data_IF_194731876004
#
_entry.id   IF_194731876004
#
_cell.length_a   1.000
_cell.length_b   1.000
_cell.length_c   1.000
_cell.angle_alpha   90.00
_cell.angle_beta   90.00
_cell.angle_gamma   90.00
#
_symmetry.space_group_name_H-M   'P 1'
#
loop_
_entity.id
_entity.type
_entity.pdbx_description
1 polymer ?
#
# COMPACT_ATOMS: atom_id res chain seq x y z
N UNK A 1 39.08 58.41 23.62
CA UNK A 1 37.94 59.51 23.43
C UNK A 1 37.37 58.97 21.92
N UNK A 2 36.27 58.92 21.90
CA UNK A 2 35.56 58.79 20.82
C UNK A 2 33.88 59.04 21.04
N UNK A 3 33.36 60.23 21.34
CA UNK A 3 32.35 60.88 21.64
C UNK A 3 30.88 59.66 20.99
N UNK A 4 30.02 59.76 21.46
CA UNK A 4 29.08 59.08 21.42
C UNK A 4 27.70 59.77 22.28
N UNK A 5 27.42 60.83 21.40
CA UNK A 5 25.49 61.77 22.27
C UNK A 5 24.87 60.57 22.77
N UNK A 6 23.88 60.87 23.57
CA UNK A 6 22.46 60.32 24.39
C UNK A 6 21.74 60.20 23.24
N UNK A 7 20.88 59.27 22.59
CA UNK A 7 19.51 59.28 22.28
C UNK A 7 18.82 59.13 23.39
N UNK A 8 17.94 60.47 23.44
CA UNK A 8 16.82 60.77 23.72
C UNK A 8 15.48 59.36 23.85
N UNK A 9 15.07 58.63 24.67
CA UNK A 9 13.88 57.69 24.53
C UNK A 9 12.54 58.30 25.04
N UNK A 10 11.54 58.89 23.84
CA UNK A 10 10.18 59.12 24.32
C UNK A 10 9.64 57.48 24.83
N UNK A 11 8.57 58.16 26.00
CA UNK A 11 7.58 57.04 26.74
C UNK A 11 7.04 56.59 25.59
N UNK A 12 6.53 55.22 25.01
CA UNK A 12 5.60 54.97 24.47
C UNK A 12 4.11 55.05 24.75
N UNK A 13 3.08 55.53 24.52
CA UNK A 13 2.10 55.37 24.97
C UNK A 13 1.00 54.15 25.07
N UNK A 14 0.41 53.69 26.07
CA UNK A 14 -0.10 52.54 26.84
C UNK A 14 -1.35 52.78 25.80
N UNK A 15 -1.88 51.32 25.11
CA UNK A 15 -2.95 51.65 24.52
C UNK A 15 -4.30 51.40 25.11
N UNK A 16 -5.40 52.38 24.71
CA UNK A 16 -6.56 52.40 25.66
C UNK A 16 -7.20 50.97 24.95
N UNK A 17 -7.72 50.44 26.41
CA UNK A 17 -8.54 49.28 26.45
C UNK A 17 -10.32 49.12 25.55
N UNK A 18 -9.75 48.24 24.19
CA UNK A 18 -11.19 48.10 23.41
C UNK A 18 -12.21 47.59 24.31
N UNK A 19 -13.04 48.15 24.28
CA UNK A 19 -14.72 47.25 24.58
C UNK A 19 -14.96 46.83 23.94
N UNK A 20 -14.95 44.92 23.96
CA UNK A 20 -15.93 44.52 23.09
C UNK A 20 -17.25 44.30 23.87
N UNK A 21 -18.22 44.77 22.95
CA UNK A 21 -19.68 44.76 22.93
C UNK A 21 -19.97 42.96 22.61
N UNK A 22 -20.75 42.34 23.63
CA UNK A 22 -21.44 41.06 23.20
C UNK A 22 -21.92 40.76 22.25
N UNK A 23 -21.74 39.74 20.82
CA UNK A 23 -22.35 39.31 20.12
C UNK A 23 -23.78 38.61 20.97
N UNK A 24 -25.20 39.18 20.13
CA UNK A 24 -26.30 38.60 20.48
C UNK A 24 -26.28 36.92 19.97
N UNK A 25 -26.71 36.02 20.41
CA UNK A 25 -27.15 34.61 19.83
C UNK A 25 -28.19 34.52 18.48
N UNK A 26 -28.09 34.31 17.69
CA UNK A 26 -28.61 33.83 16.63
C UNK A 26 -30.05 33.39 17.30
N UNK A 27 -31.04 34.11 16.23
CA UNK A 27 -32.19 33.57 16.47
C UNK A 27 -32.99 32.20 16.17
N UNK A 28 -33.50 31.33 16.55
CA UNK A 28 -33.63 29.72 15.72
C UNK A 28 -34.66 30.29 14.22
N UNK A 29 -33.89 29.46 13.54
CA UNK A 29 -34.53 30.18 11.92
C UNK A 29 -36.24 28.98 12.10
N UNK A 30 -37.06 29.50 12.22
CA UNK A 30 -38.20 28.41 11.59
C UNK A 30 -38.31 28.01 10.71
N UNK A 31 -38.69 26.86 9.85
CA UNK A 31 -38.30 26.23 8.98
C UNK A 31 -39.99 26.00 8.60
N UNK A 32 -40.70 26.67 8.07
CA UNK A 32 -42.23 26.64 7.99
C UNK A 32 -41.82 25.04 6.48
N UNK A 33 -42.93 24.50 6.55
CA UNK A 33 -43.34 23.33 5.71
C UNK A 33 -43.34 23.62 4.39
N UNK A 34 -42.39 23.39 3.19
CA UNK A 34 -42.58 23.10 2.04
C UNK A 34 -43.23 22.19 1.60
N UNK A 35 -44.36 22.50 1.10
CA UNK A 35 -45.42 21.26 0.04
C UNK A 35 -44.16 20.75 -0.54
N UNK A 36 -44.86 19.12 -0.52
CA UNK A 36 -44.58 18.51 -1.53
C UNK A 36 -44.66 18.44 -2.87
N UNK A 37 -43.70 18.70 -4.01
CA UNK A 37 -43.96 18.72 -5.05
C UNK A 37 -43.82 17.10 -6.04
N UNK A 38 -44.93 16.27 -6.67
CA UNK A 38 -44.81 15.69 -7.23
C UNK A 38 -44.29 15.30 -8.40
N UNK A 39 -42.97 14.33 -7.98
CA UNK A 39 -42.25 14.31 -9.46
C UNK A 39 -42.57 13.10 -9.89
N UNK A 40 -43.39 13.33 -11.07
CA UNK A 40 -44.01 12.01 -12.11
C UNK A 40 -42.64 11.45 -12.73
N UNK A 41 -42.90 10.09 -12.26
CA UNK A 41 -42.28 9.06 -12.58
C UNK A 41 -42.38 8.67 -14.12
N UNK A 42 -41.40 8.72 -15.13
CA UNK A 42 -41.34 7.95 -16.24
C UNK A 42 -41.17 6.79 -15.81
N UNK A 43 -42.14 5.40 -16.73
CA UNK A 43 -41.60 4.18 -16.56
C UNK A 43 -40.17 3.52 -17.00
N UNK A 44 -39.80 2.91 -15.69
CA UNK A 44 -38.11 2.26 -16.40
C UNK A 44 -38.55 1.10 -17.54
N UNK A 45 -38.38 0.71 -18.65
CA UNK A 45 -38.15 -0.72 -19.11
C UNK A 45 -37.85 -1.91 -18.46
N UNK A 46 -38.72 -2.72 -18.10
CA UNK A 46 -38.15 -4.00 -17.56
C UNK A 46 -37.19 -4.91 -18.12
N UNK A 47 -36.44 -5.06 -17.29
CA UNK A 47 -35.03 -6.17 -17.48
C UNK A 47 -35.75 -7.13 -18.43
N UNK A 48 -35.31 -8.16 -19.61
CA UNK A 48 -35.35 -9.50 -20.05
C UNK A 48 -34.59 -10.49 -19.41
N UNK A 49 -34.98 -11.68 -19.00
CA UNK A 49 -34.57 -12.67 -18.45
C UNK A 49 -33.79 -13.48 -19.56
N UNK A 50 -32.28 -13.76 -19.12
CA UNK A 50 -31.56 -14.67 -19.96
C UNK A 50 -32.18 -16.17 -19.80
N UNK A 51 -32.39 -16.10 -21.33
CA UNK A 51 -32.93 -17.65 -21.75
C UNK A 51 -31.92 -18.37 -21.45
N UNK A 52 -32.04 -19.39 -20.14
CA UNK A 52 -31.27 -20.77 -21.00
C UNK A 52 -31.57 -21.22 -22.02
N UNK A 53 -30.92 -21.99 -22.91
CA UNK A 53 -31.13 -22.72 -24.26
C UNK A 53 -29.96 -24.16 -23.49
N UNK A 54 -30.60 -25.02 -23.21
CA UNK A 54 -30.54 -26.34 -22.58
C UNK A 54 -30.48 -27.17 -24.47
N UNK A 55 -29.28 -27.71 -24.24
CA UNK A 55 -29.01 -28.90 -25.51
C UNK A 55 -28.72 -30.26 -25.20
N UNK A 56 -29.78 -31.00 -25.22
CA UNK A 56 -29.99 -32.14 -25.43
C UNK A 56 -30.49 -32.85 -27.03
N UNK A 57 -29.97 -34.09 -26.66
CA UNK A 57 -29.57 -34.46 -28.54
C UNK A 57 -30.60 -35.29 -28.95
N UNK A 58 -30.41 -35.28 -30.51
CA UNK A 58 -30.76 -36.86 -31.26
C UNK A 58 -29.70 -36.95 -32.29
N UNK A 59 -29.67 -38.17 -32.44
CA UNK A 59 -28.72 -39.03 -33.36
C UNK A 59 -29.74 -39.25 -34.31
N UNK A 60 -28.96 -39.21 -36.01
CA UNK A 60 -29.82 -40.02 -36.97
C UNK A 60 -28.81 -40.12 -38.74
N UNK A 61 -28.59 -41.58 -38.48
CA UNK A 61 -27.62 -41.85 -39.49
C UNK A 61 -27.34 -41.64 -40.72
N UNK A 62 -26.41 -41.63 -41.17
CA UNK A 62 -26.09 -42.31 -43.06
C UNK A 62 -27.34 -42.99 -43.91
N UNK A 63 -26.86 -42.76 -45.18
CA UNK A 63 -25.37 -42.80 -45.89
C UNK A 63 -24.49 -42.83 -47.08
N UNK A 64 -24.13 -43.27 -47.15
CA UNK A 64 -22.54 -44.01 -48.20
C UNK A 64 -22.76 -43.08 -49.64
N UNK A 65 -21.29 -43.38 -49.95
CA UNK A 65 -20.71 -43.21 -51.53
C UNK A 65 -19.52 -42.61 -51.91
N UNK A 66 -18.81 -44.36 -52.22
CA UNK A 66 -17.87 -44.43 -52.90
C UNK A 66 -16.77 -43.68 -52.91
N UNK A 67 -15.42 -44.78 -52.56
CA UNK A 67 -13.90 -44.58 -53.05
C UNK A 67 -13.75 -44.69 -54.66
N UNK A 68 -12.45 -44.29 -55.03
CA UNK A 68 -10.87 -44.58 -54.69
C UNK A 68 -10.04 -43.17 -55.44
N UNK A 69 -8.81 -43.15 -54.95
CA UNK A 69 -7.80 -42.48 -55.78
C UNK A 69 -6.27 -42.36 -55.14
N UNK A 70 -5.78 -43.11 -55.15
CA UNK A 70 -3.99 -43.39 -55.76
C UNK A 70 -3.25 -42.99 -54.99
N UNK A 71 -2.17 -43.26 -54.38
CA UNK A 71 -0.77 -41.93 -54.52
C UNK A 71 0.27 -42.78 -53.53
N UNK A 72 1.43 -42.95 -53.55
CA UNK A 72 2.33 -44.35 -52.89
C UNK A 72 3.25 -42.91 -51.71
N UNK A 73 3.92 -43.87 -51.04
CA UNK A 73 5.42 -43.55 -50.46
C UNK A 73 5.73 -43.97 -49.15
N UNK A 74 5.70 -44.48 -48.53
CA UNK A 74 6.99 -45.64 -47.79
C UNK A 74 7.61 -44.63 -47.08
N UNK A 75 8.29 -44.53 -45.86
CA UNK A 75 9.00 -45.34 -45.44
C UNK A 75 8.82 -46.24 -43.48
N UNK A 76 9.02 -47.45 -43.14
CA UNK A 76 9.10 -47.63 -42.05
C UNK A 76 10.57 -47.74 -41.62
N UNK A 77 10.44 -47.79 -40.41
CA UNK A 77 11.11 -48.96 -39.35
C UNK A 77 10.71 -48.98 -38.06
N UNK A 78 10.88 -50.37 -38.07
CA UNK A 78 9.79 -51.06 -36.44
C UNK A 78 11.53 -51.82 -35.26
N UNK A 79 11.17 -51.39 -34.30
CA UNK A 79 10.79 -53.13 -33.32
C UNK A 79 11.17 -52.38 -32.05
N UNK A 80 10.62 -53.44 -31.20
CA UNK A 80 9.50 -54.26 -30.81
C UNK A 80 9.01 -53.88 -29.38
N UNK A 81 7.85 -54.54 -29.14
CA UNK A 81 6.99 -55.00 -28.14
C UNK A 81 7.49 -55.21 -26.83
N UNK A 82 7.28 -54.96 -25.61
CA UNK A 82 6.99 -55.65 -24.48
C UNK A 82 5.70 -55.37 -23.98
N UNK A 83 4.93 -56.22 -23.67
CA UNK A 83 3.00 -56.14 -23.13
C UNK A 83 3.23 -56.14 -21.52
N UNK A 84 2.13 -55.60 -20.76
CA UNK A 84 1.15 -56.24 -19.68
C UNK A 84 1.78 -55.22 -18.42
N UNK A 85 0.60 -54.67 -17.49
CA UNK A 85 -0.43 -54.73 -16.88
C UNK A 85 -1.11 -53.11 -16.57
N UNK A 86 -2.13 -53.50 -16.58
CA UNK A 86 -2.98 -52.75 -15.92
C UNK A 86 -2.84 -52.29 -14.38
N UNK A 87 -3.18 -51.30 -14.14
CA UNK A 87 -4.02 -50.99 -12.96
C UNK A 87 -3.86 -49.15 -12.61
N UNK A 88 -5.06 -48.34 -12.92
CA UNK A 88 -5.26 -46.70 -12.24
C UNK A 88 -5.45 -46.76 -11.35
N UNK A 89 -4.91 -45.99 -10.29
CA UNK A 89 -6.02 -45.58 -9.27
C UNK A 89 -6.17 -44.12 -8.99
N UNK A 90 -7.13 -44.08 -9.29
CA UNK A 90 -7.66 -41.76 -8.81
C UNK A 90 -7.49 -42.00 -7.00
N UNK A 91 -7.32 -40.55 -7.33
CA UNK A 91 -6.65 -39.61 -6.47
C UNK A 91 -7.57 -39.60 -5.06
N UNK A 92 -7.03 -40.37 -3.94
CA UNK A 92 -7.94 -40.03 -2.61
C UNK A 92 -7.42 -38.74 -1.60
N UNK A 93 -8.65 -37.98 -1.01
CA UNK A 93 -8.25 -36.60 0.13
C UNK A 93 -7.70 -37.12 1.19
N UNK A 94 -6.74 -36.24 1.41
CA UNK A 94 -5.93 -35.44 3.00
C UNK A 94 -6.31 -34.69 3.50
N UNK A 95 -7.45 -35.24 4.51
CA UNK A 95 -7.73 -34.71 5.97
C UNK A 95 -6.33 -34.98 6.56
N UNK A 96 -6.41 -34.16 7.72
CA UNK A 96 -5.90 -34.41 8.88
C UNK A 96 -6.22 -35.02 10.02
N UNK A 97 -5.49 -35.80 10.38
CA UNK A 97 -5.53 -36.80 11.62
C UNK A 97 -5.09 -35.60 12.87
N UNK A 98 -6.08 -35.67 13.86
CA UNK A 98 -6.33 -34.83 15.22
C UNK A 98 -5.30 -35.74 16.49
N UNK A 99 -4.36 -34.68 17.24
CA UNK A 99 -3.44 -35.46 18.05
C UNK A 99 -4.50 -35.47 19.61
N UNK A 100 -4.17 -36.03 20.53
CA UNK A 100 -5.10 -36.28 21.67
C UNK A 100 -4.44 -35.38 23.04
N UNK A 101 -5.24 -35.26 23.45
CA UNK A 101 -5.26 -34.63 24.74
C UNK A 101 -5.00 -35.98 26.30
N UNK A 102 -4.40 -35.13 27.21
CA UNK A 102 -4.98 -36.28 28.21
C UNK A 102 -6.02 -35.52 29.57
N UNK A 103 -6.97 -36.36 29.61
CA UNK A 103 -8.06 -35.88 30.73
C UNK A 103 -8.05 -36.70 31.84
N UNK A 104 -7.39 -36.40 33.12
CA UNK A 104 -7.70 -36.65 34.66
C UNK A 104 -7.93 -35.68 35.03
N UNK A 105 -9.22 -35.15 36.14
CA UNK A 105 -10.26 -36.36 36.28
C UNK A 105 -11.34 -35.62 37.43
N UNK A 106 -12.29 -35.62 37.57
CA UNK A 106 -13.07 -35.09 38.17
C UNK A 106 -13.15 -34.92 40.15
N UNK A 107 -13.68 -34.11 41.14
CA UNK A 107 -14.93 -33.96 41.37
C UNK A 107 -15.03 -32.89 42.63
N UNK A 108 -16.14 -32.85 42.80
CA UNK A 108 -17.06 -31.24 43.72
C UNK A 108 -17.28 -30.82 44.97
N UNK A 109 -17.45 -29.73 45.15
CA UNK A 109 -17.91 -28.83 46.32
C UNK A 109 -18.96 -27.63 46.06
N UNK A 110 -19.78 -27.63 45.80
CA UNK A 110 -21.38 -27.04 45.69
C UNK A 110 -20.84 -27.03 47.46
N UNK A 111 -21.54 -25.83 48.53
CA UNK A 111 -22.52 -24.43 48.50
C UNK A 111 -22.02 -23.72 49.59
N UNK A 112 -22.01 -22.22 49.84
CA UNK A 112 -23.42 -21.91 50.50
C UNK A 112 -23.39 -20.34 50.31
N UNK A 113 -24.51 -20.08 50.15
CA UNK A 113 -25.08 -18.57 50.19
C UNK A 113 -25.90 -17.79 51.48
N UNK A 114 -25.16 -17.00 51.91
CA UNK A 114 -26.06 -16.22 52.85
C UNK A 114 -25.59 -14.57 52.94
N UNK A 115 -26.50 -13.85 52.92
CA UNK A 115 -26.13 -12.45 53.03
C UNK A 115 -25.83 -12.14 54.34
N UNK A 116 -25.77 -10.83 54.52
CA UNK A 116 -25.78 -9.35 55.37
C UNK A 116 -24.79 -8.68 55.45
N UNK A 117 -25.45 -7.24 55.65
CA UNK A 117 -24.39 -6.36 56.21
C UNK A 117 -23.63 -5.02 55.59
N UNK A 118 -24.33 -3.63 56.01
CA UNK A 118 -24.13 -2.75 55.32
C UNK A 118 -23.07 -2.23 55.44
N UNK A 119 -21.92 -1.01 54.87
CA UNK A 119 -21.40 -0.13 55.04
C UNK A 119 -20.73 0.24 56.65
N UNK A 120 -19.46 0.33 56.34
CA UNK A 120 -18.37 1.50 57.27
C UNK A 120 -17.29 1.69 56.42
N UNK A 121 -16.61 3.03 56.44
CA UNK A 121 -15.68 4.11 56.24
C UNK A 121 -14.34 3.49 57.08
N UNK A 122 -13.74 3.56 56.71
CA UNK A 122 -12.34 4.22 57.26
C UNK A 122 -11.30 5.22 56.19
N UNK A 123 -11.31 6.50 56.89
CA UNK A 123 -10.60 7.57 56.02
C UNK A 123 -8.93 7.13 56.65
N UNK A 124 -7.99 7.57 55.80
CA UNK A 124 -7.09 8.37 56.26
C UNK A 124 -5.87 8.41 55.43
N UNK A 125 -5.35 9.28 54.75
CA UNK A 125 -3.86 9.59 54.53
C UNK A 125 -3.54 9.44 53.25
N UNK A 126 -3.31 10.40 52.72
CA UNK A 126 -1.81 11.19 51.82
C UNK A 126 -0.41 10.05 52.05
N UNK A 127 -0.17 10.44 50.83
CA UNK A 127 1.36 10.11 50.56
C UNK A 127 1.82 10.38 49.16
N UNK A 128 2.16 11.52 49.06
CA UNK A 128 2.62 11.86 47.94
C UNK A 128 3.52 11.36 47.46
N UNK A 129 4.04 11.22 46.19
CA UNK A 129 5.00 10.53 45.54
C UNK A 129 5.47 11.80 43.80
N UNK A 130 6.12 12.37 44.48
CA UNK A 130 6.68 13.71 43.11
C UNK A 130 7.41 12.46 42.14
N UNK A 131 7.09 13.28 40.85
CA UNK A 131 7.85 12.81 39.84
C UNK A 131 7.50 13.98 38.41
N UNK A 132 9.09 14.69 38.87
CA UNK A 132 9.15 15.89 37.92
C UNK A 132 8.77 15.12 36.43
N UNK A 133 7.86 15.35 35.59
CA UNK A 133 7.97 15.61 34.74
C UNK A 133 8.76 16.96 34.23
N UNK A 134 9.92 17.28 33.89
CA UNK A 134 10.45 18.41 33.06
C UNK A 134 10.12 18.07 31.53
N UNK A 135 9.38 19.16 30.62
CA UNK A 135 8.95 19.31 29.82
C UNK A 135 10.62 19.57 28.73
N UNK A 136 11.53 19.30 27.62
CA UNK A 136 12.31 19.91 27.61
C UNK A 136 11.86 20.75 26.11
N UNK A 137 12.23 21.91 26.71
CA UNK A 137 12.05 23.13 25.72
C UNK A 137 12.34 23.41 24.27
N UNK A 138 11.12 23.38 23.40
CA UNK A 138 11.43 23.77 21.97
C UNK A 138 12.22 24.96 21.68
N UNK A 139 13.51 24.55 21.52
CA UNK A 139 14.71 25.35 20.81
C UNK A 139 15.30 25.02 19.65
N UNK A 140 15.39 25.47 18.83
CA UNK A 140 15.77 24.73 17.31
C UNK A 140 16.89 23.81 17.60
N UNK A 141 16.91 22.24 17.27
CA UNK A 141 17.67 21.93 16.72
C UNK A 141 17.59 21.31 15.51
N UNK A 142 18.59 21.94 14.44
CA UNK A 142 18.41 22.09 13.79
C UNK A 142 19.18 20.01 13.19
N UNK A 143 18.04 19.77 12.05
CA UNK A 143 18.16 18.12 11.82
C UNK A 143 19.73 17.80 11.57
N UNK A 144 20.29 17.97 12.84
CA UNK A 144 21.52 16.62 11.88
C UNK A 144 20.98 15.93 11.17
N UNK A 145 21.60 15.93 9.86
CA UNK A 145 21.23 14.53 8.98
C UNK A 145 22.60 13.32 9.30
N UNK A 146 21.31 12.48 9.72
CA UNK A 146 22.26 11.15 9.90
C UNK A 146 23.11 10.60 9.03
N UNK A 147 23.93 10.22 9.17
CA UNK A 147 25.06 9.91 7.78
C UNK A 147 24.34 8.61 7.16
N UNK A 148 23.10 7.92 8.12
CA UNK A 148 22.88 6.65 7.63
C UNK A 148 21.49 6.76 6.80
N UNK A 149 21.91 5.50 5.46
CA UNK A 149 20.62 5.84 4.00
C UNK A 149 19.33 5.51 4.66
N UNK A 150 18.40 5.27 4.12
CA UNK A 150 16.95 5.21 4.58
C UNK A 150 17.27 3.85 3.92
N UNK A 151 17.83 3.53 2.72
CA UNK A 151 17.94 2.48 2.18
C UNK A 151 19.26 1.90 1.84
N UNK A 152 20.12 0.19 1.45
CA UNK A 152 21.39 0.28 0.77
C UNK A 152 21.20 -0.82 -0.06
N UNK A 153 21.06 -1.02 -1.26
CA UNK A 153 21.62 -2.15 -1.82
C UNK A 153 22.30 -2.47 -2.23
N UNK A 154 23.87 -3.39 -2.19
CA UNK A 154 24.70 -3.95 -2.87
C UNK A 154 23.93 -5.11 -3.57
N UNK A 155 24.68 -4.93 -4.53
CA UNK A 155 24.30 -6.17 -5.60
C UNK A 155 23.69 -6.99 -5.33
N UNK A 156 21.88 -6.66 -5.10
CA UNK A 156 21.06 -7.46 -5.11
C UNK A 156 20.55 -7.88 -6.58
N UNK A 157 20.39 -9.31 -6.30
CA UNK A 157 20.12 -10.30 -7.71
C UNK A 157 18.95 -11.21 -7.16
N UNK A 158 18.01 -11.10 -8.08
CA UNK A 158 16.85 -11.93 -8.27
C UNK A 158 16.72 -12.60 -9.41
N UNK A 159 16.51 -13.84 -9.48
CA UNK A 159 16.21 -15.03 -10.75
C UNK A 159 15.18 -15.92 -10.52
N UNK A 160 14.05 -16.41 -11.76
CA UNK A 160 12.98 -16.49 -11.99
C UNK A 160 13.30 -17.89 -12.88
N UNK A 161 13.64 -19.01 -12.75
CA UNK A 161 13.68 -20.22 -13.36
C UNK A 161 15.25 -19.54 -14.69
N UNK A 162 15.03 -18.90 -15.74
CA UNK A 162 15.68 -18.33 -16.55
C UNK A 162 15.91 -17.25 -16.67
N UNK A 163 14.82 -16.28 -15.93
CA UNK A 163 14.28 -14.81 -15.79
C UNK A 163 15.20 -14.00 -14.87
N UNK A 164 16.12 -13.08 -15.47
CA UNK A 164 16.56 -12.53 -14.17
C UNK A 164 16.40 -10.95 -14.35
N UNK A 165 15.08 -11.02 -13.13
CA UNK A 165 13.99 -10.26 -13.24
C UNK A 165 14.76 -8.82 -12.20
N UNK A 166 16.04 -9.26 -11.44
CA UNK A 166 16.99 -7.98 -10.41
C UNK A 166 18.28 -8.62 -10.64
N UNK A 167 19.38 -7.99 -11.33
CA UNK A 167 20.72 -8.51 -11.70
C UNK A 167 21.91 -7.32 -11.28
N UNK A 168 22.03 -7.66 -10.16
CA UNK A 168 23.00 -6.74 -9.47
C UNK A 168 22.69 -5.26 -9.13
N UNK A 169 22.04 -5.14 -8.58
CA UNK A 169 21.03 -3.73 -8.42
C UNK A 169 21.92 -3.14 -7.09
N UNK A 170 22.84 -2.08 -7.13
CA UNK A 170 23.14 -1.25 -6.03
C UNK A 170 22.03 -0.06 -6.66
N UNK A 171 22.24 0.59 -5.18
CA UNK A 171 21.18 1.37 -5.09
C UNK A 171 21.20 1.98 -3.38
N UNK A 172 21.47 3.39 -3.22
CA UNK A 172 21.38 4.44 -2.04
C UNK A 172 20.07 5.10 -1.98
N UNK A 173 19.16 5.23 -1.46
CA UNK A 173 18.26 6.08 -0.89
C UNK A 173 18.87 6.48 0.41
N UNK A 174 19.02 8.38 0.09
CA UNK A 174 19.24 9.13 1.32
C UNK A 174 18.04 9.18 2.68
N UNK A 175 18.50 9.44 3.59
CA UNK A 175 17.27 9.63 5.00
C UNK A 175 16.14 10.45 4.27
N UNK A 176 14.78 11.12 4.29
CA UNK A 176 14.27 12.14 4.30
C UNK A 176 14.12 12.64 2.68
N UNK A 177 13.93 11.69 2.23
CA UNK A 177 13.77 11.60 0.64
C UNK A 177 12.24 11.13 0.12
N UNK A 178 12.18 11.86 -1.06
CA UNK A 178 11.25 11.75 -1.73
C UNK A 178 11.75 10.72 -2.87
N UNK A 179 11.73 9.48 -3.14
CA UNK A 179 12.25 8.54 -4.15
C UNK A 179 11.91 8.05 -5.02
N UNK A 180 11.91 8.16 -6.27
CA UNK A 180 11.62 7.32 -7.24
C UNK A 180 12.18 6.05 -7.52
N UNK A 181 11.29 5.19 -8.13
CA UNK A 181 11.71 4.03 -8.93
C UNK A 181 11.21 3.87 -10.73
N UNK A 182 11.66 4.12 -11.18
CA UNK A 182 10.99 4.17 -12.72
C UNK A 182 11.50 3.06 -13.60
N UNK A 183 10.91 2.99 -14.52
CA UNK A 183 11.17 1.98 -15.37
C UNK A 183 9.94 1.30 -16.40
N UNK A 184 10.10 0.79 -17.93
CA UNK A 184 8.88 0.08 -18.45
C UNK A 184 8.34 -1.01 -17.49
N UNK A 185 6.88 -1.73 -17.75
CA UNK A 185 6.44 -2.81 -17.47
C UNK A 185 7.68 -3.89 -17.27
N UNK A 186 7.72 -5.09 -16.49
CA UNK A 186 8.51 -6.03 -16.35
C UNK A 186 10.01 -5.54 -16.18
N UNK A 187 10.44 -4.35 -15.97
CA UNK A 187 12.04 -4.00 -15.54
C UNK A 187 12.59 -4.61 -14.51
N UNK A 188 11.66 -5.12 -13.47
CA UNK A 188 12.16 -5.53 -12.14
C UNK A 188 11.74 -4.43 -10.88
N UNK A 189 10.94 -3.10 -11.10
CA UNK A 189 10.88 -2.25 -10.18
C UNK A 189 9.65 -2.81 -9.01
N UNK A 190 8.60 -3.69 -9.09
CA UNK A 190 8.34 -4.59 -8.14
C UNK A 190 8.95 -5.67 -7.74
N UNK A 191 9.54 -6.47 -7.97
CA UNK A 191 10.66 -6.99 -7.58
C UNK A 191 11.81 -6.95 -6.91
N UNK A 192 12.15 -5.59 -7.11
CA UNK A 192 12.96 -4.76 -6.25
C UNK A 192 12.46 -4.55 -5.01
N UNK A 193 11.06 -3.58 -5.41
CA UNK A 193 10.25 -3.11 -3.98
C UNK A 193 10.13 -4.42 -2.96
N UNK A 194 9.86 -5.75 -3.59
CA UNK A 194 9.24 -6.44 -2.77
C UNK A 194 10.46 -7.31 -2.28
N UNK A 195 11.86 -6.79 -2.74
CA UNK A 195 12.51 -7.70 -1.78
C UNK A 195 13.10 -6.29 -0.91
N UNK A 196 12.86 -4.84 -0.82
CA UNK A 196 12.97 -4.34 0.46
C UNK A 196 11.97 -4.37 1.06
N UNK A 197 11.07 -4.69 1.01
CA UNK A 197 9.76 -5.08 1.32
C UNK A 197 10.03 -6.76 2.35
N UNK A 198 11.04 -6.68 2.16
CA UNK A 198 11.08 -8.41 2.43
C UNK A 198 9.82 -9.21 2.52
N UNK A 199 9.40 -9.27 1.46
CA UNK A 199 7.85 -10.07 1.04
C UNK A 199 8.45 -10.92 -0.43
N UNK A 200 10.15 -10.91 -0.63
CA UNK A 200 10.64 -11.49 -1.73
C UNK A 200 11.67 -11.54 -1.14
N UNK A 201 12.39 -13.04 -1.22
CA UNK A 201 13.85 -13.32 -0.50
C UNK A 201 14.59 -12.80 -2.24
N UNK A 202 16.32 -12.16 -1.97
CA UNK A 202 17.10 -12.23 -3.18
C UNK A 202 17.66 -13.57 -2.91
N UNK A 203 18.37 -13.81 -4.45
CA UNK A 203 19.26 -14.92 -5.05
C UNK A 203 20.74 -14.39 -4.08
N UNK A 204 21.21 -12.99 -4.05
CA UNK A 204 22.08 -12.57 -3.60
C UNK A 204 22.39 -11.22 -3.07
N UNK A 205 23.77 -10.57 -2.53
CA UNK A 205 23.29 -9.17 -2.31
C UNK A 205 23.41 -8.87 -0.72
N UNK A 206 22.92 -7.81 -0.42
CA UNK A 206 22.51 -7.01 0.55
C UNK A 206 21.78 -6.37 0.64
N UNK A 207 20.84 -6.08 1.89
CA UNK A 207 19.35 -5.31 1.86
C UNK A 207 19.71 -4.62 3.54
N UNK A 208 19.86 -3.38 3.51
CA UNK A 208 20.32 -2.76 4.96
C UNK A 208 19.22 -1.66 4.75
N UNK A 209 18.30 -1.59 5.98
CA UNK A 209 17.12 -0.62 5.79
C UNK A 209 17.76 0.04 7.30
N UNK A 210 18.04 1.57 6.96
CA UNK A 210 18.36 2.49 8.46
C UNK A 210 19.90 1.82 9.28
N UNK A 211 20.52 0.62 8.29
CA UNK A 211 21.70 0.52 8.39
C UNK A 211 21.23 -1.05 9.57
N UNK A 212 19.88 -1.50 9.21
CA UNK A 212 19.91 -2.43 9.41
C UNK A 212 19.76 -3.32 8.68
N UNK A 213 20.74 -4.63 8.46
CA UNK A 213 20.52 -5.79 7.86
C UNK A 213 19.50 -6.59 7.55
N UNK A 214 18.59 -6.78 6.93
CA UNK A 214 17.32 -6.84 6.41
C UNK A 214 17.59 -8.75 6.59
N UNK A 215 18.75 -9.49 6.34
CA UNK A 215 18.79 -10.84 6.11
C UNK A 215 19.39 -11.33 8.07
N UNK A 216 20.02 -10.46 8.23
CA UNK A 216 20.48 -10.87 9.79
C UNK A 216 18.94 -10.40 10.65
N UNK A 217 18.71 -9.23 10.69
CA UNK A 217 17.84 -8.68 11.16
C UNK A 217 16.01 -8.96 10.92
N UNK A 218 15.76 -9.59 10.51
CA UNK A 218 14.61 -9.24 9.60
C UNK A 218 13.52 -8.57 10.19
N UNK A 219 13.37 -8.89 11.66
CA UNK A 219 11.67 -8.07 12.64
C UNK A 219 12.77 -7.01 12.63
N UNK A 220 13.70 -6.67 13.11
CA UNK A 220 13.98 -5.06 13.08
C UNK A 220 13.86 -4.42 12.20
N UNK A 221 14.59 -4.79 10.67
CA UNK A 221 14.14 -4.05 8.96
C UNK A 221 12.76 -4.16 8.98
N UNK A 222 11.92 -5.15 9.43
CA UNK A 222 10.42 -4.70 9.04
C UNK A 222 9.83 -4.00 9.84
N UNK A 223 9.96 -3.52 11.29
CA UNK A 223 9.73 -2.62 12.31
C UNK A 223 9.87 -1.27 11.45
N UNK A 224 10.54 -1.08 10.98
CA UNK A 224 11.24 0.08 10.08
C UNK A 224 10.08 0.76 8.71
N UNK A 225 9.46 -0.39 8.00
CA UNK A 225 8.94 -0.10 7.06
C UNK A 225 7.82 0.17 6.87
N UNK A 226 6.84 0.84 6.17
CA UNK A 226 5.65 0.43 6.18
C UNK A 226 5.43 0.18 4.00
N UNK A 227 4.58 -0.40 3.89
CA UNK A 227 4.62 -0.83 2.66
C UNK A 227 3.27 -0.73 1.91
N UNK A 228 3.10 -0.49 0.96
CA UNK A 228 2.00 -0.31 0.50
C UNK A 228 2.05 -1.81 -1.42
N UNK A 229 1.81 -3.17 -1.20
CA UNK A 229 2.07 -3.84 -2.55
C UNK A 229 1.04 -3.21 -3.74
N UNK A 230 1.49 -3.75 -4.73
CA UNK A 230 0.35 -3.56 -5.95
C UNK A 230 -0.67 -4.47 -5.94
N UNK A 231 -0.25 -5.48 -5.83
CA UNK A 231 -1.49 -6.78 -6.04
C UNK A 231 -1.64 -7.75 -5.27
N UNK A 232 -1.52 -7.09 -3.87
CA UNK A 232 -1.62 -7.93 -2.38
C UNK A 232 -3.23 -7.86 -2.28
N UNK A 233 -4.09 -9.55 -2.00
CA UNK A 233 -4.99 -9.06 -1.59
C UNK A 233 -5.23 -9.15 -0.05
N UNK A 234 -6.13 -8.10 0.83
CA UNK A 234 -6.35 -7.61 1.62
C UNK A 234 -7.55 -8.15 2.40
N UNK A 235 -8.03 -8.00 3.42
CA UNK A 235 -9.30 -9.11 4.25
C UNK A 235 -10.08 -7.91 3.80
N UNK A 236 -10.68 -8.56 2.83
CA UNK A 236 -12.07 -7.84 2.14
C UNK A 236 -13.47 -8.46 3.74
N UNK A 237 -13.54 -9.16 4.10
CA UNK A 237 -14.48 -9.58 5.31
C UNK A 237 -14.36 -8.47 6.27
N UNK A 238 -12.93 -7.54 6.49
CA UNK A 238 -13.06 -7.02 7.98
C UNK A 238 -13.44 -5.45 7.44
N UNK A 239 -13.87 -5.14 8.37
CA UNK A 239 -14.23 -3.53 8.19
C UNK A 239 -13.36 -2.64 8.05
N UNK A 240 -12.69 -1.49 7.30
CA UNK A 240 -12.14 -0.51 7.52
C UNK A 240 -11.63 -0.41 8.94
N UNK A 241 -11.87 -0.10 9.54
CA UNK A 241 -11.56 -0.12 10.92
C UNK A 241 -10.99 -0.78 12.31
N UNK A 242 -11.82 -2.46 11.35
CA UNK A 242 -10.81 -3.48 12.09
C UNK A 242 -9.94 -4.02 11.60
N UNK A 243 -9.58 -3.62 10.59
CA UNK A 243 -8.33 -3.69 9.29
C UNK A 243 -7.11 -2.96 9.74
N UNK A 244 -7.33 -1.45 9.76
CA UNK A 244 -6.31 -0.98 10.78
C UNK A 244 -6.14 -1.10 11.91
N UNK A 245 -7.23 -1.45 13.05
CA UNK A 245 -6.36 -2.29 13.91
C UNK A 245 -6.16 -3.24 14.10
N UNK A 246 -5.64 -4.58 13.14
CA UNK A 246 -5.32 -5.59 12.66
C UNK A 246 -3.90 -4.97 12.44
N UNK A 247 -3.39 -4.36 11.15
CA UNK A 247 -2.37 -3.21 10.93
C UNK A 247 -1.47 -2.94 12.27
N UNK A 248 -2.47 -2.34 13.33
CA UNK A 248 -1.76 -1.43 14.26
C UNK A 248 -1.24 -2.87 15.40
N UNK A 249 -1.66 -3.86 15.75
CA UNK A 249 -2.04 -4.63 16.33
C UNK A 249 -0.69 -5.59 16.20
N UNK A 250 -0.52 -5.82 15.06
CA UNK A 250 0.57 -6.82 14.15
C UNK A 250 2.30 -5.67 14.79
N UNK A 251 1.97 -4.52 14.54
CA UNK A 251 2.81 -3.84 14.63
C UNK A 251 3.23 -3.42 16.17
N UNK A 252 2.42 -4.42 16.92
CA UNK A 252 2.14 -4.14 18.51
C UNK A 252 2.30 -2.66 19.52
N UNK A 253 1.07 -2.13 18.57
CA UNK A 253 0.58 -0.61 19.07
C UNK A 253 -0.33 -0.54 19.83
N UNK A 254 -0.84 0.37 21.35
CA UNK A 254 -1.70 -0.32 22.21
C UNK A 254 -3.06 0.21 21.29
N UNK A 255 -4.15 0.03 21.48
CA UNK A 255 -5.42 -0.31 21.04
C UNK A 255 -5.97 1.25 21.53
N UNK A 256 -5.54 2.11 22.25
CA UNK A 256 -5.80 3.13 22.45
C UNK A 256 -5.29 4.41 20.92
N UNK A 257 -4.18 4.26 20.95
CA UNK A 257 -3.20 4.69 19.91
C UNK A 257 -3.34 4.55 18.44
N UNK A 258 -3.82 2.89 18.37
CA UNK A 258 -4.02 2.92 16.90
C UNK A 258 -5.65 3.21 16.45
N UNK A 259 -6.74 3.42 17.44
CA UNK A 259 -7.89 3.64 17.25
C UNK A 259 -8.03 5.23 17.00
N UNK A 260 -7.07 6.24 17.85
CA UNK A 260 -6.50 7.83 17.46
C UNK A 260 -5.88 7.77 15.92
N UNK A 261 -4.73 7.18 15.76
CA UNK A 261 -4.70 7.32 14.09
C UNK A 261 -5.32 6.82 13.01
N UNK A 262 -6.11 5.56 13.51
CA UNK A 262 -6.94 5.30 12.43
C UNK A 262 -7.69 6.68 12.14
N UNK A 263 -8.61 7.09 13.57
CA UNK A 263 -9.57 8.35 12.86
C UNK A 263 -8.58 9.45 12.06
N UNK A 264 -7.51 9.88 12.98
CA UNK A 264 -7.07 10.68 11.91
C UNK A 264 -6.39 10.24 10.69
N UNK A 265 -6.07 8.94 10.28
CA UNK A 265 -5.65 8.01 8.87
C UNK A 265 -6.91 8.88 7.67
N UNK A 266 -8.14 7.95 8.66
CA UNK A 266 -9.30 7.53 7.74
C UNK A 266 -10.04 9.54 7.24
N UNK A 267 -9.60 10.17 8.12
CA UNK A 267 -9.85 12.01 7.78
C UNK A 267 -9.26 12.09 6.91
N UNK A 268 -7.20 11.77 6.68
CA UNK A 268 -6.46 12.47 5.96
C UNK A 268 -6.93 11.94 4.69
N UNK A 269 -7.13 10.10 4.57
CA UNK A 269 -8.02 9.95 2.90
C UNK A 269 -9.02 9.44 2.75
N UNK A 270 -9.43 10.56 3.13
CA UNK A 270 -11.36 10.45 2.98
C UNK A 270 -11.61 9.25 2.57
N UNK A 271 -12.10 8.56 4.19
CA UNK A 271 -12.62 6.86 4.68
C UNK A 271 -13.57 7.02 5.64
N UNK A 272 -13.96 8.31 6.23
CA UNK A 272 -14.30 8.33 7.75
C UNK A 272 -15.85 7.55 7.88
N UNK A 273 -16.10 8.15 6.40
CA UNK A 273 -17.78 7.46 6.38
C UNK A 273 -17.41 5.63 5.63
N UNK A 274 -16.70 5.11 5.46
CA UNK A 274 -16.19 4.19 4.78
C UNK A 274 -15.62 3.42 5.93
N UNK A 275 -15.22 3.69 6.88
CA UNK A 275 -14.58 2.52 7.65
C UNK A 275 -14.91 1.63 9.09
N UNK A 276 -16.05 2.22 8.75
CA UNK A 276 -17.77 1.14 8.96
C UNK A 276 -18.24 0.13 8.70
N UNK A 277 -17.89 0.13 6.94
CA UNK A 277 -18.42 -0.56 6.20
C UNK A 277 -17.01 -1.94 5.75
N UNK A 278 -17.31 -3.01 5.57
CA UNK A 278 -16.52 -4.02 4.76
C UNK A 278 -15.70 -3.66 3.99
N UNK A 279 -14.46 -4.22 3.51
CA UNK A 279 -13.65 -3.70 2.82
C UNK A 279 -13.86 -4.45 1.53
N UNK A 280 -14.39 -5.41 1.23
CA UNK A 280 -15.15 -5.88 -0.14
C UNK A 280 -16.45 -4.51 -0.68
N UNK A 281 -16.45 -3.86 -0.02
CA UNK A 281 -17.63 -2.81 -0.05
C UNK A 281 -17.06 -1.60 -1.67
N UNK A 282 -15.72 -1.67 -0.95
CA UNK A 282 -14.50 -0.58 -1.29
C UNK A 282 -14.63 -0.18 -2.95
N UNK A 283 -14.54 1.06 -3.79
CA UNK A 283 -13.81 1.11 -4.73
C UNK A 283 -12.12 0.70 -4.40
N UNK A 284 -11.68 -0.02 -6.07
CA UNK A 284 -10.61 -0.11 -6.03
C UNK A 284 -9.56 1.27 -5.36
N UNK A 285 -9.86 1.98 -5.86
CA UNK A 285 -9.36 3.50 -4.89
C UNK A 285 -9.74 3.38 -3.65
N UNK A 286 -10.66 3.71 -2.97
CA UNK A 286 -10.54 3.20 -1.19
C UNK A 286 -9.19 2.20 -0.93
N UNK A 287 -9.53 1.23 -1.66
CA UNK A 287 -8.78 -0.23 -0.90
C UNK A 287 -7.20 0.23 -0.86
N UNK A 288 -6.89 1.14 -1.95
CA UNK A 288 -5.55 1.83 -1.86
C UNK A 288 -5.43 2.34 -0.67
N UNK A 289 -6.25 3.44 -0.57
CA UNK A 289 -6.19 4.41 0.16
C UNK A 289 -6.07 3.46 1.94
N UNK A 290 -6.98 2.67 2.07
CA UNK A 290 -7.31 2.06 3.51
C UNK A 290 -5.53 1.11 3.64
N UNK A 291 -5.25 0.92 2.78
CA UNK A 291 -3.83 -0.47 2.53
C UNK A 291 -2.82 1.25 2.26
N UNK A 292 -2.88 2.12 2.30
CA UNK A 292 -1.65 3.28 2.56
C UNK A 292 -1.89 3.49 3.80
N UNK A 293 -2.90 3.84 4.89
CA UNK A 293 -3.32 4.05 5.83
C UNK A 293 -2.80 3.38 6.68
N UNK A 294 -2.70 1.57 6.19
CA UNK A 294 -2.79 -0.03 7.21
C UNK A 294 -0.72 0.75 7.04
N UNK A 295 -0.25 1.15 5.99
CA UNK A 295 1.29 0.96 5.79
C UNK A 295 2.08 2.22 6.74
N UNK A 296 1.04 2.88 6.91
CA UNK A 296 1.80 4.45 7.64
C UNK A 296 1.33 4.44 9.05
N UNK A 297 0.44 3.10 9.75
CA UNK A 297 -0.40 3.45 11.03
C UNK A 297 0.53 3.07 12.23
N UNK A 298 1.86 2.93 12.09
CA UNK A 298 2.99 2.35 12.69
C UNK A 298 4.26 3.69 12.63
N UNK A 299 3.83 4.19 11.98
CA UNK A 299 4.98 5.87 12.23
C UNK A 299 6.19 5.07 11.22
N UNK A 300 6.53 4.77 10.29
CA UNK A 300 7.77 3.58 9.66
C UNK A 300 9.02 4.68 9.59
N UNK A 301 10.40 4.25 9.25
CA UNK A 301 11.10 5.48 9.01
C UNK A 301 11.47 4.96 7.26
N UNK A 302 10.76 4.54 6.57
CA UNK A 302 10.62 3.83 5.39
C UNK A 302 9.06 3.53 4.68
N UNK A 303 8.62 4.69 4.15
CA UNK A 303 7.59 4.09 3.08
C UNK A 303 8.15 3.27 1.97
N UNK A 304 7.77 2.11 1.75
CA UNK A 304 7.59 1.88 0.16
C UNK A 304 6.57 0.96 -0.49
N UNK A 305 6.11 2.20 -2.04
CA UNK A 305 5.15 1.82 -2.33
C UNK A 305 5.18 1.65 -3.48
N UNK A 306 4.23 0.82 -4.07
CA UNK A 306 4.39 0.31 -5.37
C UNK A 306 2.89 0.42 -6.32
N UNK A 307 3.19 1.85 -6.90
CA UNK A 307 1.97 2.40 -8.12
C UNK A 307 1.07 2.85 -6.77
N UNK A 308 1.54 3.63 -5.89
CA UNK A 308 0.27 4.39 -4.83
C UNK A 308 -1.06 5.16 -5.33
N UNK A 309 -0.84 5.65 -6.42
CA UNK A 309 -1.68 6.38 -7.32
C UNK A 309 -2.17 5.38 -8.19
N UNK A 310 -1.90 4.10 -9.10
CA UNK A 310 -2.96 3.80 -9.60
C UNK A 310 -4.37 3.49 -9.32
N UNK A 311 -5.33 3.08 -10.41
CA UNK A 311 -6.58 3.32 -9.31
C UNK A 311 -7.66 4.42 -8.57
N UNK A 312 -6.82 5.08 -8.14
CA UNK A 312 -6.91 6.37 -7.08
C UNK A 312 -7.12 7.57 -8.68
N UNK A 313 -8.76 8.29 -8.03
CA UNK A 313 -9.39 9.41 -8.88
C UNK A 313 -8.09 10.82 -8.58
N UNK A 314 -7.86 11.92 -9.88
CA UNK A 314 -6.69 12.79 -9.71
C UNK A 314 -6.64 13.60 -8.18
N UNK A 315 -8.33 13.90 -7.56
CA UNK A 315 -8.38 14.81 -6.89
C UNK A 315 -7.73 14.00 -5.33
N UNK A 316 -7.79 12.76 -5.01
CA UNK A 316 -7.64 12.06 -3.84
C UNK A 316 -6.21 11.75 -3.98
N UNK A 317 -5.45 11.67 -5.41
CA UNK A 317 -4.17 11.33 -5.68
C UNK A 317 -3.27 12.80 -5.62
N UNK A 318 -3.86 14.21 -5.97
CA UNK A 318 -3.36 15.00 -4.68
C UNK A 318 -2.97 14.95 -3.50
N UNK A 319 -4.00 14.59 -3.02
CA UNK A 319 -4.51 14.52 -0.99
C UNK A 319 -3.34 13.82 -0.60
N UNK A 320 -3.63 12.38 -1.33
CA UNK A 320 -2.57 11.34 -1.17
C UNK A 320 -0.82 11.79 -1.24
N UNK A 321 -0.77 12.42 -2.31
CA UNK A 321 0.82 13.12 -2.53
C UNK A 321 0.95 14.36 -1.41
N UNK A 322 0.40 14.88 -1.02
CA UNK A 322 0.71 16.09 -0.21
C UNK A 322 0.82 15.85 1.80
N UNK A 323 0.14 14.23 2.03
CA UNK A 323 -0.14 13.55 2.79
C UNK A 323 1.51 13.00 2.77
N UNK A 324 2.24 12.31 1.81
CA UNK A 324 3.59 11.88 2.07
C UNK A 324 4.59 12.72 1.82
N UNK A 325 4.53 14.41 1.55
CA UNK A 325 5.28 15.38 1.13
C UNK A 325 5.64 15.77 3.01
N UNK A 326 4.30 16.09 3.32
CA UNK A 326 4.27 16.45 4.96
C UNK A 326 4.76 14.85 5.58
N UNK A 327 4.65 13.52 5.57
CA UNK A 327 5.96 12.98 6.11
C UNK A 327 6.84 12.80 5.69
N UNK A 328 7.38 13.06 4.63
CA UNK A 328 8.58 13.29 3.63
C UNK A 328 9.29 14.20 4.65
N UNK A 329 8.48 15.63 5.15
CA UNK A 329 8.97 16.85 5.71
C UNK A 329 9.52 16.42 7.22
N UNK A 330 8.47 15.70 7.98
CA UNK A 330 8.90 15.26 8.94
C UNK A 330 10.36 14.16 9.24
N UNK A 331 11.28 13.95 8.49
CA UNK A 331 12.06 13.42 8.33
C UNK A 331 11.84 11.78 8.25
N UNK A 332 10.50 11.60 7.54
CA UNK A 332 9.90 10.03 7.12
C UNK A 332 10.81 9.67 5.43
N UNK A 333 10.62 8.75 5.02
CA UNK A 333 11.29 8.53 3.81
C UNK A 333 10.75 8.13 2.47
N UNK A 334 9.66 7.86 1.43
CA UNK A 334 9.09 7.30 0.73
C UNK A 334 9.57 7.22 -0.72
N UNK A 335 9.43 5.83 -0.46
CA UNK A 335 10.44 5.00 -2.02
C UNK A 335 8.67 4.61 -2.36
N UNK A 336 8.64 4.85 -3.86
CA UNK A 336 7.75 4.76 -5.14
C UNK A 336 7.49 3.83 -6.31
N UNK A 337 6.85 2.95 -6.78
CA UNK A 337 7.47 3.04 -7.82
C UNK A 337 5.77 3.34 -8.75
N UNK A 338 6.53 3.83 -10.11
CA UNK A 338 5.81 4.51 -10.93
C UNK A 338 6.49 4.74 -12.72
N UNK A 339 5.05 4.04 -13.60
CA UNK A 339 5.74 3.94 -14.96
C UNK A 339 5.45 5.63 -15.47
N UNK A 340 4.93 6.50 -14.98
CA UNK A 340 4.47 7.77 -15.37
C UNK A 340 5.35 8.73 -14.75
N UNK A 341 6.05 9.31 -15.77
CA UNK A 341 7.42 10.02 -15.72
C UNK A 341 7.35 11.22 -15.39
N UNK A 342 5.93 12.17 -15.72
CA UNK A 342 5.81 13.44 -15.47
C UNK A 342 5.14 13.63 -13.81
N UNK A 343 4.86 12.71 -13.04
CA UNK A 343 4.44 12.26 -11.80
C UNK A 343 6.00 12.30 -10.82
N UNK A 344 6.67 11.49 -11.45
CA UNK A 344 8.22 11.30 -11.14
C UNK A 344 8.73 12.71 -10.64
N UNK A 345 8.91 13.32 -12.29
CA UNK A 345 9.47 14.52 -12.32
C UNK A 345 9.62 15.74 -11.75
N UNK A 346 7.67 15.75 -11.34
CA UNK A 346 6.78 16.73 -10.19
C UNK A 346 7.18 16.78 -8.99
N UNK A 347 7.51 15.15 -8.39
CA UNK A 347 7.06 14.91 -6.72
C UNK A 347 8.32 14.68 -6.38
N UNK A 348 9.21 13.48 -7.26
CA UNK A 348 10.32 12.89 -6.22
C UNK A 348 11.45 13.88 -6.13
N UNK A 349 12.06 14.05 -5.08
CA UNK A 349 13.45 14.79 -5.08
C UNK A 349 14.55 14.03 -5.69
N UNK A 350 14.86 12.12 -5.91
CA UNK A 350 15.77 11.48 -6.09
C UNK A 350 15.07 11.26 -7.39
N UNK A 351 15.83 10.26 -8.19
CA UNK A 351 15.43 8.91 -8.87
C UNK A 351 16.35 7.80 -9.46
N UNK A 352 15.65 6.83 -9.47
CA UNK A 352 16.50 5.71 -10.39
C UNK A 352 16.20 4.51 -11.21
N UNK A 353 16.51 5.24 -12.51
CA UNK A 353 15.83 3.91 -13.58
C UNK A 353 16.72 2.92 -14.14
N UNK A 354 15.06 1.99 -13.95
CA UNK A 354 15.84 0.51 -13.98
C UNK A 354 15.01 -0.02 -15.60
N UNK A 355 16.01 -0.57 -15.82
CA UNK A 355 15.45 -1.30 -17.17
C UNK A 355 16.17 -2.99 -17.16
N UNK A 356 15.47 -3.69 -17.53
CA UNK A 356 15.64 -5.35 -17.53
C UNK A 356 16.89 -5.80 -16.23
N UNK A 357 16.40 -5.17 -15.27
CA UNK A 357 16.48 -5.85 -13.89
C UNK A 357 17.86 -4.74 -13.64
N UNK A 358 18.24 -3.77 -13.74
CA UNK A 358 19.73 -3.03 -13.22
C UNK A 358 19.16 -1.99 -13.51
N UNK A 359 20.03 -1.07 -13.01
CA UNK A 359 19.71 0.49 -12.68
C UNK A 359 20.46 1.35 -13.40
N UNK A 360 20.36 1.59 -14.62
CA UNK A 360 20.79 2.36 -15.57
C UNK A 360 20.91 4.13 -15.50
N UNK A 361 20.44 4.58 -14.41
CA UNK A 361 20.45 6.32 -14.01
C UNK A 361 20.02 6.21 -12.94
N UNK A 362 20.97 6.84 -11.59
CA UNK A 362 20.33 7.03 -10.27
C UNK A 362 21.07 8.67 -10.10
N UNK A 363 20.24 9.29 -9.65
CA UNK A 363 20.57 10.90 -9.12
C UNK A 363 19.49 11.75 -8.20
N UNK A 364 19.64 12.68 -8.42
CA UNK A 364 18.73 14.18 -8.14
C UNK A 364 17.82 13.99 -9.86
N UNK A 365 16.38 14.41 -9.50
CA UNK A 365 15.82 14.01 -10.38
C UNK A 365 16.62 15.22 -11.94
N UNK A 366 17.25 16.04 -11.40
CA UNK A 366 17.96 17.52 -12.20
C UNK A 366 18.91 16.69 -12.85
N UNK A 367 19.96 15.71 -12.11
CA UNK A 367 20.99 15.13 -12.62
C UNK A 367 20.32 13.88 -13.63
N UNK A 368 19.68 13.63 -13.34
CA UNK A 368 18.83 12.12 -14.21
C UNK A 368 18.36 12.71 -15.52
N UNK A 369 17.83 13.60 -15.67
CA UNK A 369 16.91 14.12 -16.76
C UNK A 369 17.88 14.79 -17.52
N UNK A 370 18.96 15.71 -17.13
CA UNK A 370 19.83 16.64 -17.74
C UNK A 370 19.35 17.39 -18.72
N UNK A 371 19.18 18.56 -19.42
CA UNK A 371 18.59 19.08 -20.28
C UNK A 371 17.10 18.44 -20.83
N UNK A 372 17.16 17.69 -20.90
CA UNK A 372 16.12 17.12 -21.42
C UNK A 372 14.52 17.26 -20.19
N UNK A 373 13.23 16.36 -20.91
CA UNK A 373 12.50 15.86 -19.81
C UNK A 373 12.87 14.30 -18.93
N UNK A 374 12.66 13.86 -17.78
CA UNK A 374 12.92 12.64 -17.25
C UNK A 374 12.26 11.57 -18.11
N UNK A 375 11.25 11.37 -19.31
CA UNK A 375 10.60 10.79 -20.35
C UNK A 375 11.46 10.46 -21.42
N UNK A 376 12.12 11.84 -22.15
CA UNK A 376 13.05 12.02 -23.03
C UNK A 376 14.41 11.05 -22.83
N UNK A 377 14.91 10.85 -21.37
CA UNK A 377 15.73 10.56 -21.13
C UNK A 377 16.01 9.03 -20.77
N UNK A 378 14.55 8.80 -20.25
CA UNK A 378 13.94 7.09 -19.87
C UNK A 378 14.57 6.29 -21.61
N UNK A 379 13.25 7.13 -22.42
CA UNK A 379 13.47 6.42 -24.11
C UNK A 379 14.81 6.37 -24.12
N UNK A 380 16.10 7.24 -24.37
CA UNK A 380 17.21 6.87 -24.89
C UNK A 380 17.86 5.69 -23.91
N UNK A 381 17.98 5.88 -22.68
CA UNK A 381 18.60 4.43 -21.74
C UNK A 381 17.77 3.33 -21.98
N UNK A 382 16.17 3.66 -22.59
CA UNK A 382 15.51 2.14 -22.61
C UNK A 382 15.67 1.57 -24.17
N UNK A 383 16.90 2.10 -25.11
CA UNK A 383 17.02 1.93 -26.44
C UNK A 383 15.97 2.12 -27.63
N UNK A 384 14.83 3.32 -26.64
CA UNK A 384 14.20 3.85 -28.35
C UNK A 384 12.97 3.26 -28.87
N UNK A 385 12.23 3.32 -29.06
CA UNK A 385 10.64 3.22 -29.79
C UNK A 385 11.24 1.60 -30.58
N UNK A 386 10.12 0.53 -30.13
CA UNK A 386 10.26 -0.43 -31.36
C UNK A 386 9.82 -0.40 -32.14
N UNK A 387 9.95 -0.04 -33.76
CA UNK A 387 9.73 0.33 -34.59
C UNK A 387 8.07 -0.27 -34.97
N UNK A 388 7.30 0.81 -35.34
CA UNK A 388 5.78 0.67 -35.50
C UNK A 388 5.75 0.12 -37.03
N UNK A 389 6.70 -0.83 -37.11
CA UNK A 389 6.76 -1.29 -38.43
C UNK A 389 5.68 -2.90 -38.43
N UNK A 390 4.54 -2.63 -39.23
CA UNK A 390 3.95 -3.74 -39.36
C UNK A 390 2.56 -3.10 -38.48
N UNK A 391 2.30 -2.42 -38.52
CA UNK A 391 1.02 -1.81 -38.06
C UNK A 391 0.19 -0.89 -39.25
N UNK A 392 0.71 -1.33 -40.74
CA UNK A 392 0.12 -0.66 -41.62
C UNK A 392 -1.17 -0.56 -41.58
N UNK A 393 -1.92 -1.88 -41.04
CA UNK A 393 -3.13 -2.55 -41.83
C UNK A 393 -4.40 -1.55 -40.79
N UNK A 394 -4.06 -0.63 -39.50
CA UNK A 394 -4.32 0.34 -39.03
C UNK A 394 -4.76 1.67 -39.54
N UNK A 395 -4.15 1.78 -40.88
CA UNK A 395 -4.50 2.74 -41.59
C UNK A 395 -5.73 2.39 -42.67
N UNK A 396 -6.20 1.17 -42.33
CA UNK A 396 -7.33 0.50 -43.21
C UNK A 396 -8.50 0.80 -42.24
N UNK A 397 -9.48 2.00 -42.57
CA UNK A 397 -10.69 1.79 -41.33
C UNK A 397 -11.61 0.83 -41.78
N UNK A 398 -12.26 -0.04 -41.31
CA UNK A 398 -13.29 -0.85 -41.71
C UNK A 398 -14.26 -0.07 -42.34
N UNK A 399 -14.73 -0.74 -43.50
CA UNK A 399 -15.80 0.38 -44.57
C UNK A 399 -17.43 -0.27 -43.45
#
# INVERSE_FOLDING_TARGET
MADQEPVVVEPVADPEPVVVEPVADPEPMVVEPVAEEQVVEDPVPAAQEPVLVADEPEAGAEPAGDEPGTGESLLAEEIAADEASTDDPTPADIAPEPSPVPEQGTDPLEADVTATGSAETPDASAAEVAGAAAAPDAAGEQAVASDVPALSLRNVTKTFGELRAVDGVDLTVPAGSFYGLVGPNGAGKTTTLSIIAGLLRSNGGTVEINGVDAKRHPRAAKKLIGVLPDRLRTFDRLTGRQLLSYYGALRGLPSPVVESRAADLARAFDLVEALGRPVSDYSAGMTKKVMLAGAMIHSPRLLVLDEPFEAVDPVSSGVILDILRAYVDHGGTVILSSHGMELVERVCSRVAVIVSGQVLAEGTVDEVRGESTLEQRFLELSGGLGDVEGLEWLHTFSA
#
